data_IF_836693911027
#
_entry.id   IF_836693911027
#
_cell.length_a   1.000
_cell.length_b   1.000
_cell.length_c   1.000
_cell.angle_alpha   90.00
_cell.angle_beta   90.00
_cell.angle_gamma   90.00
#
_symmetry.space_group_name_H-M   'P 1'
#
loop_
_entity.id
_entity.type
_entity.pdbx_description
1 polymer ?
#
# COMPACT_ATOMS: atom_id res chain seq x y z
N UNK A 1 3.37 6.87 19.30
CA UNK A 1 2.90 6.76 18.00
C UNK A 1 1.09 7.54 17.70
N UNK A 2 0.99 8.11 16.81
CA UNK A 2 -0.56 7.94 16.30
C UNK A 2 -0.33 8.10 14.63
N UNK A 3 -2.37 8.47 14.80
CA UNK A 3 -2.65 7.62 13.56
C UNK A 3 -3.73 8.92 13.23
N UNK A 4 -3.95 9.28 11.97
CA UNK A 4 -5.78 9.96 11.33
C UNK A 4 -5.82 9.51 10.39
N UNK A 5 -6.90 9.57 9.58
CA UNK A 5 -7.63 9.54 8.35
C UNK A 5 -8.96 10.31 8.54
N UNK A 6 -9.06 10.16 6.93
CA UNK A 6 -10.13 11.15 6.57
C UNK A 6 -10.70 10.50 5.16
N UNK A 7 -12.09 10.13 5.30
CA UNK A 7 -12.91 9.20 3.98
C UNK A 7 -13.90 10.03 3.55
N UNK A 8 -13.62 10.64 1.96
CA UNK A 8 -14.69 11.18 1.97
C UNK A 8 -15.12 10.64 1.03
N UNK A 9 -16.75 10.56 0.68
CA UNK A 9 -17.24 9.65 -0.74
C UNK A 9 -18.38 9.94 -0.77
N UNK A 10 -18.75 9.64 -2.18
CA UNK A 10 -20.32 10.67 -3.04
C UNK A 10 -20.93 9.49 -3.38
N UNK A 11 -21.57 8.08 -3.27
CA UNK A 11 -22.58 7.89 -4.07
C UNK A 11 -23.08 8.65 -4.92
N UNK A 12 -23.29 7.96 -6.37
CA UNK A 12 -23.97 7.96 -7.45
C UNK A 12 -24.56 6.97 -7.48
N UNK A 13 -25.19 6.92 -9.17
CA UNK A 13 -26.16 5.52 -9.19
C UNK A 13 -24.72 4.43 -9.30
N UNK A 14 -24.27 5.00 -10.79
CA UNK A 14 -23.42 3.70 -11.43
C UNK A 14 -21.51 4.42 -10.91
N UNK A 15 -21.12 5.00 -10.08
CA UNK A 15 -19.98 4.77 -9.32
C UNK A 15 -20.19 5.64 -8.10
N UNK A 16 -18.96 5.38 -7.33
CA UNK A 16 -18.77 6.16 -5.93
C UNK A 16 -17.57 6.66 -6.20
N UNK A 17 -17.39 8.22 -6.65
CA UNK A 17 -15.94 8.97 -6.13
C UNK A 17 -15.36 8.98 -4.95
N UNK A 18 -14.12 9.15 -4.52
CA UNK A 18 -13.99 9.31 -3.18
C UNK A 18 -12.23 9.81 -2.73
N UNK A 19 -12.33 10.48 -1.80
CA UNK A 19 -10.80 11.10 -1.74
C UNK A 19 -10.43 10.27 -0.19
N UNK A 20 -9.27 9.65 0.47
CA UNK A 20 -8.78 9.09 1.02
C UNK A 20 -7.25 9.28 1.48
N UNK A 21 -7.34 10.41 2.27
CA UNK A 21 -5.89 10.98 3.75
C UNK A 21 -5.93 9.82 4.58
N UNK A 22 -4.59 9.76 4.52
CA UNK A 22 -4.03 9.37 5.61
C UNK A 22 -2.92 9.28 6.35
N UNK A 23 -2.21 9.57 7.59
CA UNK A 23 -1.08 10.29 8.06
C UNK A 23 -0.88 8.94 9.64
N UNK A 24 -0.01 8.47 9.67
CA UNK A 24 0.48 7.45 10.76
C UNK A 24 2.01 8.07 11.16
N UNK A 25 2.92 8.74 11.93
CA UNK A 25 3.57 8.89 12.72
C UNK A 25 4.69 7.79 12.12
N UNK A 26 5.72 8.40 12.04
CA UNK A 26 7.27 7.44 11.90
C UNK A 26 8.10 7.81 12.98
N UNK A 27 8.87 6.80 12.88
CA UNK A 27 9.93 7.13 13.77
C UNK A 27 11.20 8.58 14.14
N UNK A 28 11.62 9.15 15.10
CA UNK A 28 12.22 9.87 15.27
C UNK A 28 14.15 9.65 14.70
N UNK A 29 14.97 10.40 14.77
CA UNK A 29 16.52 9.74 14.59
C UNK A 29 17.16 9.49 15.65
N UNK A 30 16.53 9.28 17.41
CA UNK A 30 17.24 8.46 18.54
C UNK A 30 16.72 7.43 18.36
N UNK A 31 17.71 6.16 17.87
CA UNK A 31 17.35 5.23 17.97
C UNK A 31 17.15 4.47 19.55
N UNK A 32 17.52 5.44 20.56
CA UNK A 32 17.70 5.05 21.86
C UNK A 32 16.78 5.74 22.81
N UNK A 33 14.91 6.37 22.26
CA UNK A 33 14.23 6.73 23.51
C UNK A 33 13.22 5.77 23.23
N UNK A 34 12.93 4.54 22.65
CA UNK A 34 12.15 3.92 21.81
C UNK A 34 11.35 4.48 20.53
N UNK A 35 10.55 3.57 20.03
CA UNK A 35 9.52 4.23 18.73
C UNK A 35 8.19 5.02 18.93
N UNK A 36 8.64 6.28 18.14
CA UNK A 36 7.16 6.75 18.14
C UNK A 36 6.58 6.86 17.18
N UNK A 37 7.02 5.69 16.17
CA UNK A 37 6.20 5.57 15.10
C UNK A 37 4.48 4.71 15.63
N UNK A 38 3.69 4.87 14.73
CA UNK A 38 2.56 4.45 15.12
C UNK A 38 2.61 2.81 14.62
N UNK A 39 2.46 1.96 16.06
CA UNK A 39 2.38 0.65 15.84
C UNK A 39 1.15 0.17 14.74
N UNK A 40 2.02 -1.05 13.90
CA UNK A 40 0.84 -1.81 13.00
C UNK A 40 0.10 -2.61 14.04
N UNK A 41 -1.14 -2.41 14.35
CA UNK A 41 -2.56 -3.17 15.33
C UNK A 41 -3.02 -4.51 13.50
N UNK A 42 -3.04 -3.98 12.64
CA UNK A 42 -3.49 -4.84 11.41
C UNK A 42 -2.49 -5.25 10.25
N UNK A 43 -2.17 -5.93 9.88
CA UNK A 43 -0.89 -5.95 8.69
C UNK A 43 -1.68 -6.23 7.55
N UNK A 44 -3.20 -6.82 7.84
CA UNK A 44 -3.76 -6.95 6.65
C UNK A 44 -4.76 -5.44 6.01
N UNK A 45 -4.10 -5.16 5.87
CA UNK A 45 -4.73 -3.23 5.89
C UNK A 45 -4.86 -3.51 3.77
N UNK A 46 -6.09 -3.51 3.45
CA UNK A 46 -6.41 -3.38 1.98
C UNK A 46 -6.48 -1.67 1.78
N UNK A 47 -6.01 -0.62 0.66
CA UNK A 47 -5.92 0.21 0.80
C UNK A 47 -5.88 0.58 -0.69
N UNK A 48 -4.65 -0.71 -1.73
CA UNK A 48 -4.66 -0.47 -2.97
C UNK A 48 -4.24 -2.10 -3.48
N UNK A 49 -3.83 -1.88 -4.48
CA UNK A 49 -3.41 -3.49 -5.41
C UNK A 49 -2.15 -3.78 -5.31
N UNK A 50 -1.20 -3.05 -4.92
CA UNK A 50 0.10 -2.73 -5.09
C UNK A 50 0.93 -2.78 -3.98
N UNK A 51 0.84 -1.51 -3.49
CA UNK A 51 2.06 -1.27 -2.61
C UNK A 51 1.27 -1.85 -0.96
N UNK A 52 0.09 -1.38 -0.99
CA UNK A 52 -0.52 -1.59 0.47
C UNK A 52 -1.41 -2.75 0.02
N UNK A 53 -1.13 -3.72 -0.79
CA UNK A 53 -1.95 -4.66 -1.10
C UNK A 53 -2.05 -5.74 0.44
N UNK A 54 -2.88 -6.03 1.01
CA UNK A 54 -3.24 -7.40 1.70
C UNK A 54 -4.07 -8.36 1.41
N UNK A 55 -4.52 -8.16 0.23
CA UNK A 55 -5.13 -9.37 -0.77
C UNK A 55 -5.26 -10.42 -0.56
N UNK A 56 -5.95 -11.32 0.52
CA UNK A 56 -5.48 -12.96 0.63
C UNK A 56 -5.52 -13.39 -0.86
N UNK A 57 -5.69 -12.81 -2.11
CA UNK A 57 -5.92 -13.73 -3.44
C UNK A 57 -4.68 -13.18 -3.96
N UNK A 58 -3.95 -12.43 -3.34
CA UNK A 58 -2.80 -11.97 -4.16
C UNK A 58 -1.78 -12.66 -4.21
N UNK A 59 -1.34 -13.75 -2.69
CA UNK A 59 -0.21 -13.96 -2.48
C UNK A 59 0.92 -12.91 -1.98
N UNK A 60 0.74 -11.49 -2.59
CA UNK A 60 2.02 -10.29 -2.45
C UNK A 60 1.59 -10.08 -0.96
N UNK A 61 2.88 -10.30 -0.13
CA UNK A 61 3.25 -9.18 1.13
C UNK A 61 3.02 -7.95 0.81
N UNK A 62 2.62 -7.09 1.36
CA UNK A 62 2.50 -5.25 1.52
C UNK A 62 4.10 -5.11 1.06
N UNK A 63 4.22 -4.62 -0.38
CA UNK A 63 4.95 -4.20 -0.51
C UNK A 63 5.81 -3.45 0.23
N UNK A 64 4.91 -2.31 0.35
CA UNK A 64 5.72 -0.53 1.25
C UNK A 64 5.53 -0.22 2.45
N UNK A 65 5.41 -1.66 2.97
CA UNK A 65 5.35 -1.60 4.59
C UNK A 65 4.24 -2.35 5.53
N UNK A 66 3.93 -2.76 6.84
CA UNK A 66 2.95 -3.18 7.83
C UNK A 66 2.23 -1.74 7.99
N UNK A 67 0.94 -2.59 6.99
CA UNK A 67 -0.09 -1.71 7.19
C UNK A 67 0.60 -0.37 7.37
N UNK A 68 -0.31 0.38 7.79
CA UNK A 68 0.19 2.05 6.86
C UNK A 68 0.58 2.64 7.90
N UNK A 69 1.46 1.93 8.81
CA UNK A 69 2.48 2.78 9.80
C UNK A 69 3.65 3.17 9.28
N UNK A 70 4.27 4.49 9.75
CA UNK A 70 5.18 5.55 8.84
C UNK A 70 4.79 6.32 7.84
N UNK A 71 3.82 6.42 7.13
CA UNK A 71 3.40 6.34 5.84
C UNK A 71 2.26 7.51 6.17
N UNK A 72 2.09 8.45 5.18
CA UNK A 72 1.26 9.14 4.95
C UNK A 72 0.61 9.88 3.26
N UNK A 73 -0.53 9.38 2.93
CA UNK A 73 -0.89 9.19 1.59
C UNK A 73 -2.08 10.49 1.24
N UNK A 74 -2.32 10.08 -0.04
CA UNK A 74 -3.36 10.80 -0.47
C UNK A 74 -4.10 9.87 -2.26
N UNK A 75 -5.37 9.44 -1.97
CA UNK A 75 -5.51 8.96 -2.79
C UNK A 75 -7.17 9.40 -3.08
N UNK A 76 -7.17 9.39 -4.58
CA UNK A 76 -8.38 9.80 -5.16
C UNK A 76 -9.12 8.26 -5.91
N UNK A 77 -10.03 7.71 -5.55
CA UNK A 77 -11.00 6.71 -5.86
C UNK A 77 -12.22 6.95 -6.93
N UNK A 78 -12.32 6.03 -7.72
CA UNK A 78 -13.68 5.85 -8.34
C UNK A 78 -14.38 4.52 -8.01
N UNK A 79 -15.18 3.99 -7.37
CA UNK A 79 -15.46 2.76 -7.01
C UNK A 79 -16.89 2.59 -7.55
N UNK A 80 -17.13 1.12 -7.59
CA UNK A 80 -18.64 1.13 -7.99
C UNK A 80 -19.21 1.08 -9.51
N UNK A 81 -17.83 1.78 -10.29
CA UNK A 81 -18.36 1.78 -11.60
C UNK A 81 -18.85 0.69 -11.93
N UNK A 82 -20.01 0.59 -12.65
CA UNK A 82 -20.90 -0.73 -13.19
C UNK A 82 -21.83 -0.06 -14.35
N UNK A 83 -21.20 -0.79 -15.41
CA UNK A 83 -21.78 -0.56 -16.68
C UNK A 83 -22.40 -1.99 -17.01
N UNK A 84 -22.54 -3.12 -16.39
CA UNK A 84 -23.10 -4.54 -16.67
C UNK A 84 -23.62 -4.69 -15.44
N UNK A 85 -24.63 -5.49 -15.13
CA UNK A 85 -24.95 -6.81 -14.20
C UNK A 85 -24.12 -7.24 -13.58
N UNK A 86 -23.90 -7.69 -12.18
CA UNK A 86 -22.51 -8.09 -11.18
C UNK A 86 -21.04 -7.47 -11.90
N UNK A 87 -20.30 -6.82 -12.69
CA UNK A 87 -19.55 -6.43 -13.08
C UNK A 87 -18.92 -4.85 -12.22
N UNK A 88 -18.54 -4.65 -11.67
CA UNK A 88 -17.80 -3.53 -10.54
C UNK A 88 -16.34 -3.11 -10.81
N UNK A 89 -16.61 -2.22 -11.57
CA UNK A 89 -14.74 -1.67 -11.21
C UNK A 89 -14.11 -0.43 -10.33
N UNK A 90 -13.26 -0.65 -9.79
CA UNK A 90 -12.64 0.13 -9.24
C UNK A 90 -11.16 0.86 -9.71
N UNK A 91 -11.24 2.09 -9.75
CA UNK A 91 -9.94 2.94 -10.19
C UNK A 91 -9.07 3.95 -9.07
N UNK A 92 -7.88 3.23 -8.96
CA UNK A 92 -7.60 4.35 -7.72
C UNK A 92 -6.13 5.29 -8.38
N UNK A 93 -6.08 6.53 -7.58
CA UNK A 93 -4.64 6.83 -7.93
C UNK A 93 -4.13 7.61 -6.50
N UNK A 94 -3.15 7.31 -6.37
CA UNK A 94 -2.75 7.16 -5.13
C UNK A 94 -0.73 7.92 -5.27
N UNK A 95 -0.56 9.03 -4.29
CA UNK A 95 0.50 9.34 -3.97
C UNK A 95 1.04 9.21 -2.52
N UNK A 96 2.06 8.71 -2.11
CA UNK A 96 2.30 8.50 -0.65
C UNK A 96 3.82 8.45 -0.26
N UNK A 97 4.05 8.75 1.10
CA UNK A 97 5.45 9.29 1.26
C UNK A 97 5.07 8.36 2.85
N UNK A 98 6.73 7.99 2.60
CA UNK A 98 7.13 7.75 4.45
C UNK A 98 7.24 9.52 5.55
N UNK A 99 7.25 8.73 6.71
CA UNK A 99 7.33 9.43 7.74
C UNK A 99 8.51 9.20 8.76
N UNK A 100 9.30 8.07 8.33
CA UNK A 100 10.06 7.73 9.23
C UNK A 100 11.64 8.54 9.17
N UNK A 101 12.62 8.86 9.62
CA UNK A 101 13.39 9.34 10.13
C UNK A 101 14.31 8.64 9.34
N UNK A 102 15.19 9.25 8.11
CA UNK A 102 15.77 8.32 7.40
C UNK A 102 17.69 7.72 8.29
N UNK A 103 17.67 8.67 9.37
CA UNK A 103 18.93 8.13 10.35
C UNK A 103 18.52 6.84 11.20
N UNK A 104 16.91 6.95 11.67
CA UNK A 104 16.28 5.33 11.65
C UNK A 104 16.62 4.52 11.40
N UNK A 105 16.01 4.33 10.13
CA UNK A 105 16.20 3.01 9.37
C UNK A 105 17.64 2.71 8.75
N UNK A 106 18.81 3.81 9.31
CA UNK A 106 20.44 3.52 8.76
C UNK A 106 20.69 2.62 9.71
N UNK A 107 20.33 2.99 10.64
CA UNK A 107 20.84 2.49 12.04
C UNK A 107 20.13 1.14 12.59
N UNK A 108 18.99 0.52 12.56
CA UNK A 108 18.18 -0.09 12.41
C UNK A 108 18.15 -1.38 11.30
N UNK A 109 17.87 -1.09 10.36
CA UNK A 109 17.53 -1.80 9.42
C UNK A 109 18.76 -2.14 8.54
N UNK A 110 19.88 -1.54 8.73
CA UNK A 110 20.78 -2.49 7.55
C UNK A 110 21.99 -3.13 8.90
N UNK A 111 21.56 -2.99 10.27
CA UNK A 111 22.27 -3.84 11.21
C UNK A 111 22.22 -5.17 11.85
N UNK A 112 20.64 -5.55 11.45
CA UNK A 112 19.93 -6.95 11.10
C UNK A 112 20.01 -7.49 9.80
N UNK A 113 20.51 -7.99 8.98
CA UNK A 113 19.96 -8.77 8.05
C UNK A 113 19.45 -10.08 8.37
N UNK A 114 19.11 -10.57 9.50
CA UNK A 114 18.14 -12.03 9.85
C UNK A 114 16.72 -11.49 9.97
N UNK A 115 16.40 -9.94 9.99
CA UNK A 115 15.16 -9.43 9.87
C UNK A 115 14.87 -9.13 8.22
N UNK A 116 15.72 -9.45 7.64
CA UNK A 116 15.33 -9.36 6.21
C UNK A 116 14.07 -10.56 5.73
N UNK A 117 14.26 -11.76 6.38
CA UNK A 117 13.18 -12.37 5.76
C UNK A 117 11.23 -11.57 5.88
N UNK A 118 11.38 -10.23 6.94
CA UNK A 118 10.33 -9.84 7.27
C UNK A 118 10.51 -8.51 7.39
N UNK A 119 11.13 -8.36 6.39
CA UNK A 119 12.05 -6.39 6.59
C UNK A 119 10.99 -5.53 5.65
N UNK A 120 9.98 -4.98 6.67
CA UNK A 120 9.23 -4.60 6.36
C UNK A 120 10.05 -3.23 5.74
N UNK A 121 9.90 -2.86 4.21
CA UNK A 121 10.21 -1.30 4.02
C UNK A 121 9.37 -0.43 5.16
N UNK A 122 10.61 0.29 5.72
CA UNK A 122 10.23 1.48 6.71
C UNK A 122 10.04 2.47 5.70
N UNK A 123 8.98 3.11 4.91
CA UNK A 123 9.50 4.65 4.13
C UNK A 123 9.91 5.78 4.80
N UNK A 124 10.85 6.26 4.30
CA UNK A 124 11.46 7.34 5.28
C UNK A 124 11.08 8.65 4.63
N UNK A 125 11.18 9.70 5.01
CA UNK A 125 10.66 11.19 4.44
C UNK A 125 11.39 11.71 2.89
N UNK A 126 12.20 10.78 2.89
CA UNK A 126 12.78 10.87 1.14
C UNK A 126 12.09 9.72 0.17
N UNK A 127 11.52 8.76 0.93
CA UNK A 127 10.75 7.78 0.20
C UNK A 127 9.66 8.38 -0.21
N UNK A 128 9.23 8.01 -1.34
CA UNK A 128 7.81 7.90 -1.87
C UNK A 128 7.07 7.56 -3.56
N UNK A 129 6.34 7.30 -3.47
CA UNK A 129 5.85 6.49 -4.46
C UNK A 129 4.37 7.01 -5.62
N UNK A 130 3.99 6.69 -6.36
CA UNK A 130 2.60 7.47 -7.52
C UNK A 130 2.58 5.71 -7.67
N UNK A 131 1.27 5.64 -7.22
CA UNK A 131 0.51 3.96 -7.61
C UNK A 131 -0.99 4.38 -8.65
N UNK A 132 -1.36 3.74 -9.45
CA UNK A 132 -2.58 3.48 -10.03
C UNK A 132 -2.96 2.30 -10.05
N UNK A 133 -4.16 1.89 -9.73
CA UNK A 133 -4.88 0.67 -9.56
C UNK A 133 -5.83 0.51 -10.57
N UNK A 134 -5.95 -0.46 -11.46
CA UNK A 134 -7.77 -0.49 -11.80
C UNK A 134 -7.82 -2.19 -11.15
N UNK A 135 -8.89 -2.28 -10.86
CA UNK A 135 -9.41 -3.64 -10.35
C UNK A 135 -10.83 -3.86 -10.55
N UNK A 136 -11.21 -4.99 -10.72
CA UNK A 136 -12.42 -5.25 -11.42
C UNK A 136 -12.77 -7.13 -10.43
N UNK A 137 -14.21 -6.89 -10.48
CA UNK A 137 -15.11 -8.27 -9.91
C UNK A 137 -16.12 -8.54 -10.50
N UNK A 138 -16.17 -9.52 -11.02
CA UNK A 138 -17.54 -10.21 -11.91
C UNK A 138 -18.06 -11.12 -11.05
N UNK A 139 -18.96 -11.03 -10.88
CA UNK A 139 -19.94 -12.24 -9.90
C UNK A 139 -20.34 -13.01 -11.07
N UNK A 140 -19.95 -14.32 -11.43
CA UNK A 140 -20.25 -15.16 -12.36
C UNK A 140 -21.97 -15.97 -12.10
N UNK A 141 -21.69 -16.45 -10.65
CA UNK A 141 -22.53 -17.35 -10.00
C UNK A 141 -22.86 -16.86 -8.54
N UNK A 142 -23.51 -16.90 -7.78
CA UNK A 142 -24.20 -16.73 -6.45
C UNK A 142 -22.73 -17.11 -5.62
N UNK A 143 -22.37 -18.23 -5.82
CA UNK A 143 -21.03 -18.47 -5.34
C UNK A 143 -20.20 -18.80 -6.04
N UNK A 144 -19.60 -17.95 -7.21
CA UNK A 144 -18.69 -17.86 -8.20
C UNK A 144 -18.39 -16.42 -8.59
N UNK A 145 -16.88 -15.92 -8.54
CA UNK A 145 -16.42 -14.70 -8.68
C UNK A 145 -15.52 -14.75 -9.16
N UNK A 146 -15.18 -14.09 -10.31
CA UNK A 146 -13.74 -13.41 -10.79
C UNK A 146 -13.25 -12.42 -10.19
N UNK A 147 -11.90 -11.76 -10.07
CA UNK A 147 -11.37 -10.67 -9.84
C UNK A 147 -10.21 -10.58 -10.63
N UNK A 148 -10.36 -9.40 -11.20
CA UNK A 148 -8.53 -9.02 -11.74
C UNK A 148 -8.34 -7.61 -11.13
N UNK A 149 -7.15 -7.30 -10.99
CA UNK A 149 -6.34 -6.33 -10.39
C UNK A 149 -5.25 -6.28 -10.96
N UNK A 150 -5.17 -5.05 -11.41
CA UNK A 150 -4.31 -4.39 -12.61
C UNK A 150 -3.65 -3.19 -11.33
N UNK A 151 -1.94 -3.37 -11.13
CA UNK A 151 -1.41 -2.26 -10.11
C UNK A 151 0.11 -1.71 -10.99
N UNK A 152 0.04 -0.27 -11.35
CA UNK A 152 1.60 0.57 -11.29
C UNK A 152 1.92 1.17 -10.48
N UNK A 153 3.36 1.12 -10.04
CA UNK A 153 3.78 1.76 -9.19
C UNK A 153 5.12 2.44 -9.39
N UNK A 154 5.37 3.62 -9.27
CA UNK A 154 6.61 4.48 -9.42
C UNK A 154 6.85 4.35 -8.21
N UNK A 155 8.34 4.09 -8.22
CA UNK A 155 8.86 4.29 -6.81
C UNK A 155 10.15 5.39 -7.36
N UNK A 156 10.62 6.30 -5.96
CA UNK A 156 10.69 7.39 -6.18
C UNK A 156 11.87 7.50 -4.19
N UNK A 157 12.95 6.63 -4.48
CA UNK A 157 13.24 6.16 -3.22
C UNK A 157 14.77 6.64 -2.90
N UNK A 158 14.92 6.93 -1.42
CA UNK A 158 16.49 7.62 -1.18
C UNK A 158 17.65 6.59 -1.76
N UNK A 159 18.06 6.05 -2.74
CA UNK A 159 18.99 5.26 -3.60
C UNK A 159 20.65 5.15 -2.72
N UNK A 160 21.34 6.18 -1.84
CA UNK A 160 21.93 6.36 -0.72
C UNK A 160 21.47 5.72 0.39
N UNK A 161 20.27 5.19 1.13
CA UNK A 161 19.51 4.59 2.40
C UNK A 161 19.08 2.96 1.49
N UNK A 162 18.94 2.82 0.50
CA UNK A 162 18.43 1.41 -0.02
C UNK A 162 19.44 0.87 -0.79
N UNK A 163 20.28 1.74 -1.40
CA UNK A 163 21.30 1.03 -2.34
C UNK A 163 21.88 -0.37 -1.72
N UNK A 164 22.32 -0.34 -0.48
CA UNK A 164 23.03 -1.31 0.40
C UNK A 164 22.18 -2.61 1.07
N UNK A 165 20.94 -2.25 0.90
CA UNK A 165 19.85 -2.87 1.51
C UNK A 165 19.63 -4.10 0.70
N UNK A 166 20.43 -5.63 0.15
CA UNK A 166 19.56 -6.17 -0.85
C UNK A 166 19.46 -6.06 -2.16
N UNK A 167 20.68 -5.39 -2.66
CA UNK A 167 20.39 -5.09 -4.19
C UNK A 167 19.54 -4.60 -4.69
N UNK A 168 19.10 -3.50 -4.40
CA UNK A 168 17.89 -2.81 -4.51
C UNK A 168 17.78 -1.49 -5.52
N UNK A 169 17.18 -1.91 -6.57
CA UNK A 169 17.02 -0.59 -7.34
C UNK A 169 16.12 0.17 -7.29
N UNK A 170 16.55 1.62 -6.40
CA UNK A 170 15.86 2.25 -5.28
C UNK A 170 14.48 3.15 -6.55
N UNK A 171 14.60 3.05 -8.04
CA UNK A 171 13.90 3.98 -9.25
C UNK A 171 13.51 3.41 -9.95
N UNK A 172 12.76 2.50 -9.82
CA UNK A 172 11.65 2.09 -10.86
C UNK A 172 10.43 1.84 -11.33
N UNK A 173 9.58 1.47 -12.19
CA UNK A 173 8.12 1.61 -12.48
C UNK A 173 8.28 -0.19 -12.15
N UNK A 174 6.84 -0.36 -11.62
CA UNK A 174 6.71 -1.49 -11.82
C UNK A 174 5.02 -2.27 -11.98
N UNK A 175 4.97 -3.00 -12.34
CA UNK A 175 3.35 -3.42 -12.81
C UNK A 175 2.96 -4.69 -12.04
N UNK A 176 1.89 -5.30 -11.58
CA UNK A 176 1.02 -6.02 -10.94
C UNK A 176 -0.14 -6.26 -11.74
N UNK A 177 -0.07 -8.00 -12.27
CA UNK A 177 -1.47 -7.90 -12.51
C UNK A 177 -2.35 -9.84 -11.98
N UNK A 178 -2.97 -9.67 -11.01
CA UNK A 178 -3.64 -10.62 -10.78
C UNK A 178 -4.70 -10.80 -11.11
N UNK A 179 -4.75 -12.14 -11.29
CA UNK A 179 -6.31 -12.86 -11.49
C UNK A 179 -6.70 -13.97 -10.86
N UNK A 180 -7.73 -14.23 -9.89
CA UNK A 180 -7.92 -15.04 -8.91
C UNK A 180 -9.61 -15.40 -9.41
N UNK A 181 -10.00 -16.27 -8.98
CA UNK A 181 -11.25 -17.12 -9.34
C UNK A 181 -11.66 -17.46 -7.69
N UNK A 182 -12.94 -17.00 -7.31
CA UNK A 182 -13.11 -17.12 -5.79
C UNK A 182 -14.36 -18.09 -6.04
N UNK A 183 -14.21 -19.78 -5.20
CA UNK A 183 -15.81 -20.18 -4.82
C UNK A 183 -16.17 -20.17 -3.71
N UNK A 184 -17.58 -19.91 -3.46
CA UNK A 184 -17.77 -20.21 -1.94
C UNK A 184 -18.81 -21.33 -1.93
N UNK A 185 -18.50 -22.41 -0.72
CA UNK A 185 -19.39 -23.21 -0.72
C UNK A 185 -20.21 -23.81 1.06
#
# INVERSE_FOLDING_TARGET
>A
GWYADFLAEYKMENVTPGLLFWYASGDDANPWNGSERMPSLDPDVYVTSYGFDGTYYGGAAQTMGYGLSGTWAVMAQLSDISFLEDLKHTVRVVYYQGTNNTQMVREKSVTNPQDTMYSMLYLTTEDKAFEVNVDSSYKIYENLSLYWELGYIRLDMDEALWKNSVGYEANKNNFKCTLSMIYTF
#
